data_IF_164806057024
#
_entry.id   IF_164806057024
#
_cell.length_a   1.000
_cell.length_b   1.000
_cell.length_c   1.000
_cell.angle_alpha   90.00
_cell.angle_beta   90.00
_cell.angle_gamma   90.00
#
_symmetry.space_group_name_H-M   'P 1'
#
loop_
_entity.id
_entity.type
_entity.pdbx_description
1 polymer ?
#
# COMPACT_ATOMS: atom_id res chain seq x y z
N UNK A 1 -6.07 -4.86 -11.80
CA UNK A 1 -4.85 -4.85 -11.05
C UNK A 1 -4.40 -6.39 -10.58
N UNK A 2 -5.17 -6.18 -9.15
CA UNK A 2 -4.28 -7.50 -8.10
C UNK A 2 -4.61 -8.97 -8.84
N UNK A 3 -5.65 -9.49 -9.44
CA UNK A 3 -5.34 -10.64 -10.39
C UNK A 3 -4.23 -10.68 -11.10
N UNK A 4 -4.12 -9.91 -12.05
CA UNK A 4 -3.07 -9.88 -12.72
C UNK A 4 -1.23 -10.38 -11.57
N UNK A 5 -1.29 -9.61 -10.86
CA UNK A 5 -0.19 -9.48 -9.39
C UNK A 5 -0.38 -11.02 -8.92
N UNK A 6 -1.34 -11.91 -8.90
CA UNK A 6 -1.75 -13.03 -8.77
C UNK A 6 -1.25 -13.79 -9.98
N UNK A 7 -1.45 -13.53 -10.66
CA UNK A 7 -1.29 -14.21 -11.80
C UNK A 7 0.14 -14.47 -12.45
N UNK A 8 1.32 -13.26 -12.09
CA UNK A 8 2.56 -13.62 -11.89
C UNK A 8 2.91 -14.36 -10.85
N UNK A 9 2.20 -14.68 -9.87
CA UNK A 9 3.26 -15.21 -8.41
C UNK A 9 2.60 -16.91 -8.83
N UNK A 10 1.55 -17.20 -9.15
CA UNK A 10 1.20 -18.31 -9.70
C UNK A 10 2.35 -18.94 -11.11
N UNK A 11 2.38 -17.89 -11.77
CA UNK A 11 3.63 -18.01 -12.77
C UNK A 11 5.46 -18.26 -12.13
N UNK A 12 5.62 -17.51 -10.96
CA UNK A 12 6.90 -17.27 -10.55
C UNK A 12 6.96 -18.63 -9.63
N UNK A 13 5.82 -19.91 -9.48
CA UNK A 13 6.26 -21.26 -8.37
C UNK A 13 6.08 -22.15 -9.62
N UNK A 14 5.96 -21.77 -10.94
CA UNK A 14 5.93 -22.85 -11.82
C UNK A 14 4.48 -23.45 -12.45
N UNK A 15 3.61 -22.79 -11.79
CA UNK A 15 1.85 -23.01 -11.79
C UNK A 15 1.72 -22.46 -13.10
N UNK A 16 0.27 -22.59 -14.11
CA UNK A 16 0.06 -22.05 -15.24
C UNK A 16 -1.54 -21.36 -14.66
N UNK A 17 -1.72 -20.19 -15.43
CA UNK A 17 -2.92 -19.02 -15.12
C UNK A 17 -4.12 -20.18 -15.85
N UNK A 18 -5.05 -20.28 -15.69
CA UNK A 18 -6.44 -20.71 -16.19
C UNK A 18 -6.74 -19.98 -17.45
N UNK A 19 -6.95 -20.56 -18.52
CA UNK A 19 -7.57 -19.69 -19.49
C UNK A 19 -8.53 -19.00 -19.40
N UNK A 20 -9.56 -19.52 -18.60
CA UNK A 20 -10.72 -18.67 -18.46
C UNK A 20 -10.73 -17.64 -17.59
N UNK A 21 -9.69 -17.32 -16.69
CA UNK A 21 -9.06 -16.11 -15.87
C UNK A 21 -8.42 -15.52 -16.83
N UNK A 22 -7.73 -15.73 -18.28
CA UNK A 22 -6.97 -14.89 -19.44
C UNK A 22 -8.25 -14.02 -19.97
N UNK A 23 -9.18 -14.69 -20.01
CA UNK A 23 -10.21 -14.68 -21.11
C UNK A 23 -11.11 -13.14 -20.23
N UNK A 24 -11.48 -13.48 -18.85
CA UNK A 24 -11.72 -12.55 -18.13
C UNK A 24 -10.75 -11.27 -18.09
N UNK A 25 -9.85 -11.12 -17.90
CA UNK A 25 -8.95 -10.32 -17.71
C UNK A 25 -9.19 -9.54 -19.12
N UNK A 26 -8.99 -10.24 -20.10
CA UNK A 26 -9.31 -9.41 -21.58
C UNK A 26 -10.25 -8.70 -21.56
N UNK A 27 -11.66 -9.32 -21.69
CA UNK A 27 -12.94 -8.73 -21.56
C UNK A 27 -13.09 -7.47 -20.32
N UNK A 28 -12.29 -7.33 -19.53
CA UNK A 28 -12.38 -6.25 -18.40
C UNK A 28 -11.65 -5.38 -19.24
N UNK A 29 -9.94 -5.82 -19.55
CA UNK A 29 -9.06 -4.63 -20.28
C UNK A 29 -9.88 -4.08 -21.40
N UNK A 30 -11.15 -4.81 -22.31
CA UNK A 30 -11.45 -4.28 -23.71
C UNK A 30 -12.52 -3.22 -22.84
N UNK A 31 -13.36 -3.65 -22.00
CA UNK A 31 -14.43 -2.46 -21.49
C UNK A 31 -13.81 -1.36 -20.82
N UNK A 32 -12.58 -1.62 -20.11
CA UNK A 32 -11.78 -0.22 -20.13
C UNK A 32 -12.10 0.89 -20.99
N UNK A 33 -10.92 -0.25 -22.27
CA UNK A 33 -10.65 0.59 -23.55
C UNK A 33 -11.77 1.22 -24.35
N UNK A 34 -12.87 1.10 -24.24
CA UNK A 34 -14.20 1.11 -24.66
C UNK A 34 -14.50 2.39 -24.27
N UNK A 35 -14.87 2.08 -22.79
CA UNK A 35 -15.18 3.34 -21.89
C UNK A 35 -14.24 4.82 -22.20
N UNK A 36 -12.60 4.40 -22.21
CA UNK A 36 -12.48 5.47 -22.46
C UNK A 36 -11.84 6.35 -23.97
N UNK A 37 -12.37 5.07 -25.25
CA UNK A 37 -12.75 5.36 -26.67
C UNK A 37 -13.91 6.26 -26.80
N UNK A 38 -15.16 5.88 -25.71
CA UNK A 38 -16.27 6.86 -25.52
C UNK A 38 -16.43 7.87 -25.18
N UNK A 39 -15.82 7.99 -23.71
CA UNK A 39 -15.72 8.89 -22.97
C UNK A 39 -14.55 9.89 -22.20
N UNK A 40 -13.44 9.14 -22.71
CA UNK A 40 -12.41 9.79 -22.12
C UNK A 40 -12.23 9.69 -20.64
N UNK A 41 -12.42 8.91 -19.93
CA UNK A 41 -12.59 8.55 -18.65
C UNK A 41 -13.00 6.94 -18.23
N UNK A 42 -13.29 6.69 -17.13
CA UNK A 42 -13.64 5.81 -16.80
C UNK A 42 -14.52 5.45 -15.95
N UNK A 43 -15.41 6.80 -15.59
CA UNK A 43 -17.00 7.01 -14.77
C UNK A 43 -16.17 6.61 -13.63
N UNK A 44 -17.02 7.07 -12.01
CA UNK A 44 -16.50 6.45 -10.60
C UNK A 44 -18.33 5.32 -10.71
N UNK A 45 -19.39 5.54 -11.05
CA UNK A 45 -20.59 4.87 -11.89
C UNK A 45 -20.81 4.72 -12.79
N UNK A 46 -20.61 3.42 -12.92
CA UNK A 46 -21.08 2.98 -14.26
C UNK A 46 -22.28 1.66 -14.73
N UNK A 47 -22.97 1.68 -15.77
CA UNK A 47 -24.24 0.63 -16.09
C UNK A 47 -23.69 -0.30 -16.50
N UNK A 48 -23.92 -1.65 -15.39
CA UNK A 48 -23.28 -2.77 -15.73
C UNK A 48 -23.42 -3.37 -16.78
N UNK A 49 -24.67 -3.18 -17.06
CA UNK A 49 -25.60 -3.67 -18.35
C UNK A 49 -25.03 -2.95 -19.70
N UNK A 50 -25.14 -1.66 -19.78
CA UNK A 50 -24.55 -1.08 -20.73
C UNK A 50 -23.13 -0.15 -21.43
N UNK A 51 -22.72 -0.51 -19.92
CA UNK A 51 -21.01 0.35 -19.85
C UNK A 51 -21.32 1.65 -19.91
N UNK A 52 -22.59 2.71 -19.41
CA UNK A 52 -22.51 3.86 -19.72
C UNK A 52 -22.16 4.38 -18.55
N UNK A 53 -21.15 5.60 -18.50
CA UNK A 53 -21.13 6.37 -17.46
C UNK A 53 -22.23 7.36 -16.86
N UNK A 54 -22.73 6.59 -15.45
CA UNK A 54 -24.15 7.31 -14.73
C UNK A 54 -23.15 8.54 -14.06
N UNK A 55 -22.12 8.07 -13.44
CA UNK A 55 -21.47 9.44 -12.55
C UNK A 55 -19.91 9.37 -13.29
N UNK A 56 -19.47 10.32 -13.54
CA UNK A 56 -17.85 10.84 -14.55
C UNK A 56 -17.06 11.70 -13.58
N UNK A 57 -15.95 12.27 -13.87
CA UNK A 57 -15.37 13.64 -13.66
C UNK A 57 -14.62 13.50 -12.18
N UNK A 58 -14.39 12.21 -11.91
CA UNK A 58 -13.67 11.79 -10.61
C UNK A 58 -12.26 11.01 -10.98
N UNK A 59 -11.43 10.57 -9.89
CA UNK A 59 -10.57 9.60 -10.08
C UNK A 59 -10.56 7.94 -10.00
N UNK A 60 -11.70 7.92 -9.31
CA UNK A 60 -12.49 6.63 -8.90
C UNK A 60 -11.75 5.00 -9.83
N UNK A 61 -11.45 5.62 -11.11
CA UNK A 61 -10.73 4.62 -11.97
C UNK A 61 -9.51 4.91 -12.01
N UNK A 62 -8.44 5.27 -11.13
CA UNK A 62 -7.25 5.67 -11.11
C UNK A 62 -6.68 4.65 -11.17
N UNK A 63 -6.79 3.25 -10.68
CA UNK A 63 -6.11 2.06 -10.61
C UNK A 63 -6.07 1.41 -11.93
N UNK A 64 -7.28 1.66 -12.84
CA UNK A 64 -7.40 1.44 -14.16
C UNK A 64 -6.35 1.25 -15.28
N UNK A 65 -5.51 2.89 -15.38
CA UNK A 65 -4.55 3.24 -15.97
C UNK A 65 -3.63 1.58 -15.36
N UNK A 66 -2.79 1.29 -14.27
CA UNK A 66 -2.01 0.33 -13.77
C UNK A 66 -2.33 -1.04 -14.73
N UNK A 67 -4.34 -1.27 -14.04
CA UNK A 67 -4.43 -2.71 -14.56
C UNK A 67 -4.44 -2.28 -15.90
N UNK A 68 -4.61 -1.68 -16.74
CA UNK A 68 -4.25 -1.64 -18.40
C UNK A 68 -2.78 -1.79 -18.90
N UNK A 69 -1.74 -0.73 -18.14
CA UNK A 69 -0.50 -1.27 -18.13
C UNK A 69 0.11 -2.42 -17.76
N UNK A 70 -0.54 -3.14 -16.99
CA UNK A 70 0.03 -4.71 -17.12
C UNK A 70 -0.85 -5.84 -17.65
N UNK A 71 -1.96 -5.50 -18.41
CA UNK A 71 -2.70 -6.47 -19.10
C UNK A 71 -2.08 -6.36 -20.24
N UNK A 72 -1.67 -4.63 -20.90
CA UNK A 72 -0.76 -4.85 -21.85
C UNK A 72 0.21 -5.63 -22.14
N UNK A 73 1.20 -5.96 -20.98
CA UNK A 73 2.39 -6.98 -20.78
C UNK A 73 1.31 -8.52 -21.10
N UNK A 74 0.73 -8.58 -20.48
CA UNK A 74 0.11 -9.97 -20.17
C UNK A 74 -0.51 -10.04 -21.52
N UNK A 75 -0.91 -9.48 -22.06
CA UNK A 75 -1.93 -10.16 -23.34
C UNK A 75 -1.54 -9.42 -24.72
N UNK A 76 -0.17 -9.01 -24.64
CA UNK A 76 0.66 -8.40 -25.67
C UNK A 76 0.00 -7.44 -26.72
N UNK A 77 -0.61 -6.37 -25.67
CA UNK A 77 -1.44 -5.42 -26.32
C UNK A 77 -1.45 -4.18 -26.95
N UNK A 78 -0.83 -3.42 -27.48
CA UNK A 78 -0.29 -2.30 -27.71
C UNK A 78 -1.25 -1.06 -27.23
N UNK A 79 -2.73 -1.92 -27.77
CA UNK A 79 -3.69 -0.53 -27.18
C UNK A 79 -3.91 -0.29 -25.91
N UNK A 80 -3.69 -1.13 -24.91
CA UNK A 80 -4.27 -1.08 -23.19
C UNK A 80 -2.79 -0.16 -22.81
N UNK A 81 -1.82 -0.28 -23.73
CA UNK A 81 -0.45 0.50 -22.91
C UNK A 81 -1.11 2.01 -22.82
N UNK A 82 -1.37 2.11 -24.73
CA UNK A 82 -1.31 3.85 -25.26
C UNK A 82 -2.67 3.89 -24.32
N UNK A 83 -3.74 3.29 -23.26
CA UNK A 83 -4.84 3.93 -22.88
C UNK A 83 -4.41 4.27 -21.90
N UNK A 84 -3.37 3.22 -21.26
CA UNK A 84 -2.92 3.41 -19.76
C UNK A 84 -2.35 4.46 -19.19
N UNK A 85 -1.31 5.20 -20.29
CA UNK A 85 -0.69 6.30 -20.35
C UNK A 85 -1.09 7.26 -20.66
N UNK A 86 -2.13 7.45 -21.85
CA UNK A 86 -3.33 8.40 -21.96
C UNK A 86 -4.25 9.12 -20.55
N UNK A 87 -4.77 8.12 -19.72
CA UNK A 87 -5.24 7.53 -18.88
C UNK A 87 -5.19 8.59 -17.35
N UNK A 88 -3.66 7.73 -17.45
CA UNK A 88 -2.36 8.67 -16.29
C UNK A 88 -2.37 9.96 -16.17
N UNK A 89 -2.00 10.22 -17.50
CA UNK A 89 -1.60 11.45 -17.94
C UNK A 89 -2.71 12.34 -17.38
N UNK A 90 -4.03 11.94 -17.86
CA UNK A 90 -5.31 13.15 -17.79
C UNK A 90 -5.12 13.40 -16.16
N UNK A 91 -5.24 12.45 -15.02
CA UNK A 91 -5.29 11.76 -14.29
C UNK A 91 -4.36 13.19 -13.43
N UNK A 92 -3.48 12.71 -13.83
CA UNK A 92 -2.52 13.82 -13.23
C UNK A 92 -2.61 15.42 -13.62
N UNK A 93 -3.09 15.66 -14.50
CA UNK A 93 -3.49 17.07 -15.00
C UNK A 93 -4.88 17.69 -14.41
N UNK A 94 -5.73 16.65 -14.32
CA UNK A 94 -7.12 17.14 -13.62
C UNK A 94 -7.13 16.94 -12.45
N UNK A 95 -6.57 16.39 -11.66
CA UNK A 95 -6.49 15.89 -9.93
C UNK A 95 -5.43 16.57 -9.33
N UNK A 96 -4.11 15.78 -9.70
CA UNK A 96 -2.71 15.85 -9.26
C UNK A 96 -2.23 16.76 -8.76
N UNK A 97 -2.83 17.83 -9.94
CA UNK A 97 -1.45 19.42 -10.14
C UNK A 97 -2.37 20.28 -9.57
N UNK A 98 -4.14 19.77 -9.17
CA UNK A 98 -4.45 20.57 -8.56
C UNK A 98 -4.79 20.07 -7.08
N UNK A 99 -4.23 19.39 -6.11
CA UNK A 99 -3.69 18.80 -5.11
C UNK A 99 -4.67 17.92 -4.51
N UNK A 100 -5.21 17.64 -5.18
CA UNK A 100 -6.16 16.43 -4.54
C UNK A 100 -6.68 15.15 -5.34
N UNK A 101 -7.07 14.06 -5.41
CA UNK A 101 -7.83 13.07 -5.75
C UNK A 101 -9.04 12.52 -5.15
N UNK A 102 -10.28 12.22 -5.44
CA UNK A 102 -11.18 11.67 -5.69
C UNK A 102 -12.38 10.68 -6.01
N UNK A 103 -13.46 10.61 -5.30
CA UNK A 103 -14.09 9.21 -5.58
C UNK A 103 -13.77 7.91 -5.65
N UNK A 104 -12.43 7.39 -5.01
CA UNK A 104 -12.22 5.89 -5.14
C UNK A 104 -13.04 5.18 -4.20
N UNK A 105 -13.44 5.54 -2.94
CA UNK A 105 -14.49 4.74 -2.18
C UNK A 105 -15.72 4.65 -2.64
N UNK A 106 -16.62 3.73 -3.22
CA UNK A 106 -17.31 3.68 -4.24
C UNK A 106 -18.91 3.52 -3.69
N UNK A 107 -18.89 3.38 -2.41
CA UNK A 107 -19.94 3.53 -1.40
C UNK A 107 -20.56 4.99 -0.91
N UNK A 108 -19.21 6.04 -0.82
CA UNK A 108 -19.60 7.46 -0.92
C UNK A 108 -19.50 8.34 -1.64
N UNK A 109 -19.87 9.13 -1.70
CA UNK A 109 -20.28 10.61 -2.80
C UNK A 109 -18.70 11.02 -3.14
N UNK A 110 -18.24 11.46 -4.24
CA UNK A 110 -17.15 12.16 -4.71
C UNK A 110 -16.42 13.28 -3.96
N UNK A 111 -16.51 12.32 -3.20
CA UNK A 111 -15.10 13.03 -1.60
C UNK A 111 -13.87 13.23 -2.00
N UNK A 112 -13.10 14.27 -2.03
CA UNK A 112 -11.11 14.01 -1.24
C UNK A 112 -11.07 12.70 -0.99
N UNK A 113 -10.07 11.86 -1.27
CA UNK A 113 -10.00 10.86 -0.44
C UNK A 113 -8.25 10.20 -0.98
N UNK A 114 -7.82 9.01 -0.06
CA UNK A 114 -6.22 8.69 -0.12
C UNK A 114 -6.67 7.50 -0.97
N UNK A 115 -7.43 6.84 -1.58
CA UNK A 115 -7.89 5.29 -1.55
C UNK A 115 -7.59 5.70 -3.61
N UNK A 116 -8.26 6.87 -4.23
CA UNK A 116 -7.73 7.11 -5.36
C UNK A 116 -6.38 7.61 -5.44
N UNK A 117 -5.87 8.23 -4.36
CA UNK A 117 -4.62 8.94 -3.88
C UNK A 117 -3.27 7.86 -4.29
N UNK A 118 -3.84 6.37 -3.83
CA UNK A 118 -2.72 5.81 -3.83
C UNK A 118 -2.67 4.70 -4.78
N UNK A 119 -3.64 4.47 -5.17
CA UNK A 119 -4.58 3.78 -6.60
C UNK A 119 -3.79 4.71 -8.12
N UNK A 120 -3.48 5.88 -7.51
CA UNK A 120 -2.98 6.27 -9.11
C UNK A 120 -1.59 6.20 -8.73
N UNK A 121 -1.16 6.44 -7.23
CA UNK A 121 0.70 6.13 -7.36
C UNK A 121 1.19 4.74 -7.40
N UNK A 122 0.30 3.71 -6.84
CA UNK A 122 -0.02 2.20 -7.87
C UNK A 122 0.83 2.23 -9.74
N UNK A 123 -0.46 3.20 -9.70
CA UNK A 123 -0.29 3.33 -11.32
C UNK A 123 0.59 3.57 -11.91
N UNK A 124 0.83 4.45 -11.48
CA UNK A 124 2.22 5.51 -12.14
C UNK A 124 3.42 4.53 -11.65
N UNK A 125 3.81 4.04 -10.87
CA UNK A 125 4.71 2.55 -10.60
C UNK A 125 4.27 1.62 -11.52
N UNK A 126 3.15 1.15 -11.59
CA UNK A 126 3.56 0.03 -12.65
C UNK A 126 3.87 0.82 -14.08
N UNK A 127 3.21 1.35 -14.34
CA UNK A 127 3.71 2.43 -15.68
C UNK A 127 5.38 2.65 -15.76
N UNK A 128 5.73 3.28 -15.04
CA UNK A 128 7.54 3.16 -14.90
C UNK A 128 7.77 1.70 -14.87
N UNK A 129 7.54 0.86 -14.61
CA UNK A 129 8.17 -0.55 -14.12
C UNK A 129 7.94 -1.45 -15.19
N UNK A 130 7.02 -0.80 -16.28
CA UNK A 130 6.25 -1.29 -18.11
C UNK A 130 7.22 -0.42 -18.84
N UNK A 131 7.23 0.78 -19.14
CA UNK A 131 7.73 1.51 -19.61
C UNK A 131 8.99 2.53 -19.75
N UNK A 132 9.59 2.21 -18.20
CA UNK A 132 10.72 2.78 -17.68
C UNK A 132 11.05 4.66 -18.47
N UNK A 133 9.55 5.05 -18.39
CA UNK A 133 9.72 6.11 -18.82
C UNK A 133 10.05 7.28 -17.05
N UNK A 134 10.88 8.08 -17.38
CA UNK A 134 10.94 8.92 -15.92
C UNK A 134 9.64 9.80 -15.60
N UNK A 135 8.48 9.78 -16.61
CA UNK A 135 8.00 11.10 -16.12
C UNK A 135 6.88 10.78 -14.99
N UNK A 136 6.35 9.22 -15.28
CA UNK A 136 5.93 8.99 -13.79
C UNK A 136 6.43 8.79 -12.49
N UNK A 137 8.04 8.33 -12.49
CA UNK A 137 8.85 9.18 -11.48
C UNK A 137 7.95 10.45 -10.85
N UNK A 138 8.05 11.23 -11.88
CA UNK A 138 7.80 13.30 -11.48
C UNK A 138 6.19 12.90 -10.61
N UNK A 139 5.63 12.30 -11.66
CA UNK A 139 4.40 12.35 -11.34
C UNK A 139 3.62 11.89 -9.94
N UNK A 140 4.75 10.53 -9.95
CA UNK A 140 4.86 10.04 -8.45
C UNK A 140 4.70 11.35 -7.39
N UNK A 141 6.19 11.49 -7.54
CA UNK A 141 7.01 12.42 -6.82
C UNK A 141 5.85 13.62 -6.15
N UNK A 142 5.06 13.95 -7.38
CA UNK A 142 3.84 15.20 -6.93
C UNK A 142 3.02 14.75 -5.93
N UNK A 143 2.41 13.67 -6.68
CA UNK A 143 1.29 12.85 -5.65
C UNK A 143 1.55 12.29 -4.36
N UNK A 144 2.95 12.21 -3.77
CA UNK A 144 3.52 11.63 -2.41
C UNK A 144 3.18 12.42 -1.66
N UNK A 145 2.82 13.78 -1.45
CA UNK A 145 2.57 14.47 -0.56
C UNK A 145 0.42 14.47 -0.47
N UNK A 146 0.33 14.31 -1.43
CA UNK A 146 -1.18 14.12 -1.22
C UNK A 146 -1.71 12.85 -0.32
N UNK A 147 -0.73 11.66 -0.55
CA UNK A 147 -0.58 10.16 0.15
C UNK A 147 -0.33 10.68 1.53
N UNK A 148 0.94 11.49 1.54
CA UNK A 148 0.85 11.37 2.99
C UNK A 148 0.54 12.66 4.07
N UNK A 149 -0.63 13.58 3.22
CA UNK A 149 -1.61 14.12 4.14
C UNK A 149 -2.77 13.72 4.33
N UNK A 150 -2.77 12.12 3.44
CA UNK A 150 -3.68 11.01 4.38
C UNK A 150 -3.63 10.13 5.39
N UNK A 151 -2.44 10.51 5.75
CA UNK A 151 -1.20 9.76 6.93
C UNK A 151 -1.50 10.15 7.98
N UNK A 152 -1.75 9.97 9.24
CA UNK A 152 -1.63 10.43 10.48
C UNK A 152 -0.62 10.51 10.90
N UNK A 153 0.35 11.41 11.15
CA UNK A 153 1.93 11.50 11.41
C UNK A 153 2.50 11.64 12.91
N UNK A 154 1.32 11.30 13.64
CA UNK A 154 1.71 11.22 15.13
C UNK A 154 0.97 10.31 15.42
N UNK A 155 1.24 10.05 17.24
CA UNK A 155 0.19 9.26 17.87
C UNK A 155 -0.41 10.04 18.96
N UNK A 156 -2.23 9.58 19.03
CA UNK A 156 -3.02 10.31 19.34
C UNK A 156 -3.07 9.36 20.76
N UNK A 157 -3.30 10.29 21.81
CA UNK A 157 -3.45 9.79 22.60
C UNK A 157 -5.22 9.85 23.14
N UNK A 158 -5.01 8.36 23.21
CA UNK A 158 -6.65 7.73 23.25
C UNK A 158 -7.10 7.27 24.39
N UNK A 159 -8.45 8.02 25.02
CA UNK A 159 -8.82 7.85 26.57
C UNK A 159 -8.97 6.58 26.98
N UNK A 160 -8.62 6.86 28.29
CA UNK A 160 -7.88 5.71 28.87
C UNK A 160 -9.01 4.44 29.28
N UNK A 161 -10.34 4.52 28.87
CA UNK A 161 -11.36 3.63 28.71
C UNK A 161 -11.85 3.53 27.75
N UNK A 162 -10.95 3.93 26.45
CA UNK A 162 -11.20 3.43 25.12
C UNK A 162 -10.51 2.06 24.68
N UNK A 163 -11.22 1.18 23.76
CA UNK A 163 -10.48 0.06 23.50
C UNK A 163 -8.92 -0.03 22.76
N UNK A 164 -8.92 1.41 22.34
CA UNK A 164 -7.61 1.55 21.52
C UNK A 164 -6.20 1.71 22.66
N UNK A 165 -6.62 2.64 23.68
CA UNK A 165 -5.84 2.82 24.94
C UNK A 165 -5.29 1.50 25.70
N UNK A 166 -6.81 0.54 25.36
CA UNK A 166 -6.54 -0.85 26.21
C UNK A 166 -5.36 -1.84 25.68
N UNK A 167 -4.86 -1.49 24.09
CA UNK A 167 -4.10 -2.10 23.38
C UNK A 167 -2.34 -1.33 23.24
N UNK A 168 -2.52 -0.06 23.86
CA UNK A 168 -1.49 1.08 23.75
C UNK A 168 -1.49 1.38 22.40
N UNK A 169 -2.74 1.87 21.85
CA UNK A 169 -2.56 1.75 20.03
C UNK A 169 -2.09 2.69 20.03
N UNK A 170 -0.72 2.78 18.47
CA UNK A 170 -0.08 4.00 18.02
C UNK A 170 -1.02 4.44 16.72
N UNK A 171 -1.34 5.65 16.81
CA UNK A 171 -2.33 6.05 15.56
C UNK A 171 -0.95 6.65 14.52
N UNK A 172 0.06 6.57 14.51
CA UNK A 172 1.02 7.10 13.10
C UNK A 172 1.01 6.15 12.39
N UNK A 173 1.02 5.92 10.85
CA UNK A 173 1.22 5.43 10.10
C UNK A 173 -0.75 5.03 9.73
N UNK A 174 -1.39 5.11 10.45
CA UNK A 174 -3.01 5.10 10.37
C UNK A 174 -3.65 5.91 8.95
N UNK A 175 -4.48 5.62 8.17
CA UNK A 175 -4.72 6.69 6.93
C UNK A 175 -6.51 6.53 6.88
N UNK A 176 -6.42 7.67 6.55
CA UNK A 176 -7.53 8.40 6.73
C UNK A 176 -8.14 8.53 4.96
N UNK A 177 -9.19 7.25 5.20
CA UNK A 177 -9.80 6.84 3.78
C UNK A 177 -10.12 8.25 2.53
N UNK A 178 -11.01 9.02 3.45
CA UNK A 178 -11.44 9.96 2.86
C UNK A 178 -12.43 11.27 3.95
N UNK A 179 -12.42 12.53 2.78
CA UNK A 179 -12.85 13.19 4.26
C UNK A 179 -14.18 13.34 4.26
N UNK A 180 -15.24 12.32 3.81
CA UNK A 180 -16.21 11.49 4.14
C UNK A 180 -16.44 10.41 5.30
N UNK A 181 -15.39 9.94 5.54
CA UNK A 181 -14.93 8.74 6.37
C UNK A 181 -14.28 9.33 7.69
N UNK A 182 -15.13 9.52 9.08
CA UNK A 182 -15.03 9.82 10.09
C UNK A 182 -13.44 9.57 10.85
N UNK A 183 -13.34 8.74 10.80
CA UNK A 183 -12.30 7.79 11.07
C UNK A 183 -10.78 7.54 10.15
N UNK A 184 -9.90 7.02 10.79
CA UNK A 184 -8.55 6.48 10.10
C UNK A 184 -8.40 5.14 10.07
N UNK A 185 -8.06 4.52 8.99
CA UNK A 185 -7.75 3.13 9.14
C UNK A 185 -6.50 2.51 9.15
N UNK A 186 -6.41 0.93 9.70
CA UNK A 186 -5.14 0.47 9.71
C UNK A 186 -4.04 0.64 8.81
N UNK A 187 -4.43 0.58 7.51
CA UNK A 187 -3.42 0.79 6.46
C UNK A 187 -4.18 1.32 5.15
N UNK A 188 -3.21 1.11 4.07
CA UNK A 188 -3.84 1.78 2.86
C UNK A 188 -4.68 0.80 1.95
N UNK A 189 -6.23 0.57 2.61
CA UNK A 189 -7.23 0.06 1.77
C UNK A 189 -7.07 -1.33 2.08
N UNK A 190 -6.72 -1.65 0.42
CA UNK A 190 -5.80 -3.61 -0.12
C UNK A 190 -4.98 -3.23 -0.05
N UNK A 191 -4.01 -2.24 -0.18
CA UNK A 191 -2.80 -2.49 -0.40
C UNK A 191 -1.47 -2.40 0.57
N UNK A 192 0.09 -2.86 0.27
CA UNK A 192 1.02 -3.10 1.31
C UNK A 192 1.99 -1.74 1.09
N UNK A 193 1.37 -0.97 0.23
CA UNK A 193 2.63 0.33 -0.06
C UNK A 193 4.12 -0.06 -0.89
N UNK A 194 3.65 -1.25 -1.54
CA UNK A 194 5.01 -1.78 -1.97
C UNK A 194 5.65 -1.34 -3.32
N UNK A 195 4.67 -0.03 -3.69
CA UNK A 195 4.75 0.83 -4.53
C UNK A 195 5.70 2.19 -3.78
N UNK A 196 5.72 2.49 -2.79
CA UNK A 196 6.38 3.52 -2.27
C UNK A 196 8.00 3.07 -2.11
N UNK A 197 8.17 1.73 -1.77
CA UNK A 197 9.15 0.96 -1.35
C UNK A 197 10.23 1.27 -2.76
N UNK A 198 9.10 0.59 -3.84
CA UNK A 198 9.73 0.64 -5.45
C UNK A 198 10.18 1.56 -6.00
N UNK A 199 9.20 3.15 -5.69
CA UNK A 199 9.23 4.32 -5.88
C UNK A 199 10.72 4.84 -4.93
N UNK A 200 11.23 4.90 -4.13
CA UNK A 200 12.45 4.74 -3.45
C UNK A 200 13.52 4.40 -3.81
N UNK A 201 13.25 3.10 -4.73
CA UNK A 201 14.32 2.42 -5.29
C UNK A 201 14.57 2.90 -6.26
N UNK A 202 13.65 3.70 -6.76
CA UNK A 202 14.20 4.19 -8.26
C UNK A 202 14.19 5.88 -7.91
N UNK A 203 14.34 5.99 -7.35
CA UNK A 203 14.37 8.14 -6.99
C UNK A 203 15.70 8.07 -6.17
N UNK A 204 15.62 7.72 -4.81
CA UNK A 204 15.66 7.79 -3.29
C UNK A 204 15.57 8.77 -2.47
N UNK A 205 14.18 9.20 -3.16
CA UNK A 205 13.11 9.86 -1.99
C UNK A 205 12.89 9.53 -0.87
N UNK A 206 13.22 10.10 0.15
CA UNK A 206 13.12 9.52 1.77
C UNK A 206 12.06 9.40 2.13
N UNK A 207 11.39 10.26 1.62
CA UNK A 207 10.00 10.37 2.27
C UNK A 207 9.19 9.36 1.96
N UNK A 208 9.19 8.79 0.42
CA UNK A 208 8.50 7.79 0.48
C UNK A 208 8.46 6.36 1.15
N UNK A 209 9.91 5.89 1.62
CA UNK A 209 10.53 5.03 2.66
C UNK A 209 10.00 5.38 4.12
N UNK A 210 10.36 6.61 4.30
CA UNK A 210 9.77 6.68 5.46
C UNK A 210 8.36 7.42 5.89
N UNK A 211 7.81 7.51 5.23
CA UNK A 211 5.68 7.13 4.69
C UNK A 211 5.25 5.97 5.17
N UNK A 212 6.34 4.80 4.23
CA UNK A 212 6.04 3.30 4.06
C UNK A 212 5.95 2.95 5.21
N UNK A 213 7.67 3.54 6.51
CA UNK A 213 8.04 2.71 7.74
C UNK A 213 6.66 3.55 8.60
N UNK A 214 6.23 4.58 8.69
CA UNK A 214 5.31 4.30 9.46
C UNK A 214 3.75 3.39 9.20
N UNK A 215 2.90 3.57 7.95
CA UNK A 215 2.17 2.61 7.76
C UNK A 215 2.21 1.33 8.24
N UNK A 216 3.74 0.87 7.56
CA UNK A 216 3.81 -0.74 7.64
C UNK A 216 4.24 -1.50 9.25
N UNK A 217 4.61 -0.06 9.90
CA UNK A 217 5.26 -0.31 11.09
C UNK A 217 3.71 -0.39 12.42
N UNK A 218 3.09 0.39 11.88
CA UNK A 218 2.45 0.90 12.55
C UNK A 218 0.46 -0.11 12.34
N UNK A 219 0.63 -0.97 10.99
CA UNK A 219 -0.51 -1.72 10.78
C UNK A 219 -0.49 -2.94 11.74
N UNK A 220 0.29 -3.96 11.59
CA UNK A 220 0.50 -5.58 12.79
C UNK A 220 -0.82 -5.29 13.65
N UNK A 221 -0.45 -3.73 14.34
CA UNK A 221 -0.87 -3.57 16.26
C UNK A 221 -2.09 -4.21 16.26
N UNK A 222 -2.93 -3.04 15.08
CA UNK A 222 -4.67 -3.33 15.09
C UNK A 222 -5.19 -5.24 14.40
N UNK A 223 -4.30 -6.16 14.52
CA UNK A 223 -4.73 -7.75 14.40
C UNK A 223 -5.24 -8.12 15.65
N UNK A 224 -6.13 -8.59 15.66
CA UNK A 224 -6.53 -9.02 16.94
C UNK A 224 -5.86 -10.48 17.22
N UNK A 225 -5.61 -10.46 18.41
CA UNK A 225 -5.09 -11.49 19.31
C UNK A 225 -5.80 -11.83 20.21
N UNK A 226 -5.45 -13.62 20.23
CA UNK A 226 -5.63 -14.38 21.84
C UNK A 226 -5.41 -13.49 23.07
N UNK A 227 -4.12 -13.61 22.78
CA UNK A 227 -3.76 -12.55 24.27
C UNK A 227 -4.11 -11.25 24.46
N UNK A 228 -4.42 -10.57 23.13
CA UNK A 228 -4.66 -8.75 23.50
C UNK A 228 -5.53 -9.05 22.35
N UNK A 229 -7.07 -9.17 23.06
CA UNK A 229 -8.35 -8.80 21.70
C UNK A 229 -8.98 -7.20 21.68
N UNK A 230 -9.18 -6.95 20.20
CA UNK A 230 -10.14 -6.07 20.01
C UNK A 230 -11.15 -5.91 19.89
N UNK A 231 -11.64 -5.13 21.18
CA UNK A 231 -13.13 -5.61 21.31
C UNK A 231 -13.82 -6.72 21.17
N UNK A 232 -14.38 -7.11 20.81
CA UNK A 232 -15.16 -8.23 20.37
C UNK A 232 -14.49 -9.31 19.21
N UNK A 233 -13.32 -8.89 18.79
CA UNK A 233 -13.11 -9.49 17.60
C UNK A 233 -12.66 -10.56 18.00
N UNK A 234 -12.79 -11.58 17.04
CA UNK A 234 -11.92 -12.80 16.64
C UNK A 234 -10.35 -12.86 16.79
N UNK A 235 -9.64 -13.55 17.19
CA UNK A 235 -7.98 -13.72 16.61
C UNK A 235 -8.05 -13.81 14.78
N UNK A 236 -6.94 -12.41 14.89
CA UNK A 236 -6.90 -12.58 13.40
C UNK A 236 -7.41 -11.59 12.70
N UNK A 237 -8.35 -10.90 13.37
CA UNK A 237 -9.07 -10.29 12.85
C UNK A 237 -8.96 -8.69 12.87
N UNK A 238 -9.27 -7.93 12.22
CA UNK A 238 -9.14 -6.15 12.20
C UNK A 238 -9.81 -5.52 12.04
N UNK A 239 -9.94 -4.57 12.47
CA UNK A 239 -10.90 -3.84 12.59
C UNK A 239 -10.70 -2.48 11.36
N UNK A 240 -11.46 -1.88 10.79
CA UNK A 240 -11.02 -0.71 9.87
C UNK A 240 -10.90 0.49 10.82
N UNK A 241 -11.81 0.47 12.40
CA UNK A 241 -12.03 2.23 12.75
C UNK A 241 -10.77 2.13 13.93
N UNK A 242 -9.56 3.44 13.20
CA UNK A 242 -8.98 3.80 13.89
C UNK A 242 -9.50 4.93 14.53
N UNK A 243 -10.57 5.25 15.43
CA UNK A 243 -11.24 6.57 15.55
C UNK A 243 -10.84 7.64 16.62
N UNK A 244 -10.02 8.77 15.86
CA UNK A 244 -9.27 9.70 16.18
C UNK A 244 -10.01 10.99 17.04
N UNK A 245 -11.60 11.32 16.68
CA UNK A 245 -12.61 11.88 16.65
C UNK A 245 -13.71 11.63 17.83
N UNK A 246 -14.29 12.46 17.95
CA UNK A 246 -15.28 12.26 18.96
C UNK A 246 -16.92 12.87 17.27
N UNK A 247 -16.53 12.10 16.32
CA UNK A 247 -17.36 12.65 15.43
C UNK A 247 -18.68 11.73 15.13
N UNK A 248 -18.16 10.46 15.91
CA UNK A 248 -19.40 9.00 15.44
C UNK A 248 -19.65 9.32 18.04
N UNK A 249 -19.41 10.27 18.00
CA UNK A 249 -20.01 10.31 19.50
C UNK A 249 -18.90 10.41 20.45
N UNK A 250 -18.66 11.48 21.59
CA UNK A 250 -17.37 11.25 22.57
C UNK A 250 -17.08 9.60 22.91
N UNK A 251 -17.75 8.88 23.13
CA UNK A 251 -17.56 7.81 23.80
C UNK A 251 -17.20 7.23 22.96
N UNK A 252 -17.28 7.44 21.76
CA UNK A 252 -16.65 6.64 20.43
C UNK A 252 -15.19 6.39 19.89
N UNK A 253 -14.77 7.45 20.50
CA UNK A 253 -13.15 7.94 20.66
C UNK A 253 -12.29 6.42 21.06
N UNK A 254 -11.57 6.09 20.10
CA UNK A 254 -10.82 4.73 20.34
C UNK A 254 -11.76 3.75 20.44
N UNK A 255 -12.70 4.23 19.54
CA UNK A 255 -13.66 2.46 19.31
C UNK A 255 -15.03 2.65 19.22
N UNK A 256 -15.92 2.01 18.36
CA UNK A 256 -17.10 2.38 18.15
C UNK A 256 -17.54 0.85 17.96
N UNK A 257 -16.86 0.25 16.60
CA UNK A 257 -17.21 -0.86 15.86
C UNK A 257 -16.79 -1.44 15.46
N UNK A 258 -16.35 -3.02 16.13
CA UNK A 258 -15.44 -3.81 15.86
C UNK A 258 -15.79 -5.21 15.08
N UNK A 259 -15.39 -4.61 14.25
CA UNK A 259 -16.21 -5.95 13.19
C UNK A 259 -15.01 -6.78 12.52
N UNK A 260 -14.67 -7.89 12.03
CA UNK A 260 -13.63 -8.23 11.13
C UNK A 260 -14.21 -7.43 10.30
N UNK A 261 -12.39 -7.04 9.34
CA UNK A 261 -12.96 -6.06 7.88
C UNK A 261 -11.77 -6.64 6.51
N UNK A 262 -12.56 -7.31 5.65
CA UNK A 262 -11.28 -8.35 5.08
C UNK A 262 -10.15 -7.08 4.24
N UNK A 263 -10.47 -6.13 4.16
CA UNK A 263 -9.94 -4.86 3.32
C UNK A 263 -8.49 -4.80 4.04
N UNK A 264 -8.89 -4.66 5.44
CA UNK A 264 -7.65 -4.53 6.10
C UNK A 264 -7.31 -5.50 6.60
N UNK A 265 -7.70 -6.76 6.38
CA UNK A 265 -6.80 -8.00 6.86
C UNK A 265 -6.19 -8.32 5.66
N UNK A 266 -6.56 -7.94 3.99
CA UNK A 266 -5.71 -8.24 3.72
C UNK A 266 -4.59 -7.13 2.89
N UNK A 267 -4.58 -6.17 3.64
CA UNK A 267 -3.70 -4.89 3.70
C UNK A 267 -2.87 -5.68 4.57
N UNK A 268 -2.85 -6.16 5.91
CA UNK A 268 -2.22 -6.96 6.95
C UNK A 268 -1.52 -7.78 6.01
N UNK A 269 -1.58 -8.49 5.56
CA UNK A 269 -1.00 -9.98 4.85
C UNK A 269 -0.46 -9.27 3.75
N UNK A 270 -0.79 -8.48 2.59
CA UNK A 270 -0.11 -7.87 1.80
C UNK A 270 0.86 -7.31 2.60
N UNK A 271 1.12 -6.29 3.41
CA UNK A 271 1.80 -5.88 3.96
C UNK A 271 3.58 -6.87 4.56
N UNK A 272 3.03 -7.70 5.27
CA UNK A 272 3.66 -9.17 5.73
C UNK A 272 4.33 -9.50 4.50
N UNK A 273 3.98 -10.29 3.68
CA UNK A 273 4.12 -10.94 2.65
C UNK A 273 4.89 -10.19 1.60
N UNK A 274 4.90 -8.51 1.22
CA UNK A 274 5.25 -8.23 0.03
C UNK A 274 6.75 -7.33 0.92
N UNK A 275 6.54 -6.60 1.50
CA UNK A 275 7.73 -5.78 2.33
C UNK A 275 8.52 -6.84 3.03
N UNK A 276 9.75 -6.41 2.65
CA UNK A 276 10.86 -6.86 3.62
C UNK A 276 10.90 -6.13 4.83
N UNK A 277 10.96 -6.87 6.69
CA UNK A 277 11.38 -6.34 7.50
C UNK A 277 12.20 -5.31 7.60
N UNK A 278 13.20 -5.61 7.02
CA UNK A 278 14.22 -4.75 6.98
C UNK A 278 15.01 -4.86 5.73
N UNK A 279 14.76 -3.11 4.85
CA UNK A 279 15.86 -2.72 4.18
C UNK A 279 17.06 -2.30 4.18
N UNK A 280 17.78 -2.41 3.19
CA UNK A 280 19.22 -2.04 2.60
C UNK A 280 19.74 -1.64 1.38
N UNK A 281 20.73 -0.62 1.63
CA UNK A 281 21.39 0.07 0.71
C UNK A 281 23.20 0.30 1.26
N UNK A 282 23.84 -1.38 0.81
CA UNK A 282 25.00 -0.66 1.50
C UNK A 282 25.65 0.36 1.37
N UNK A 283 25.87 0.42 -0.19
CA UNK A 283 26.45 1.80 -1.15
C UNK A 283 26.58 2.87 -0.76
N UNK A 284 25.35 3.19 0.11
CA UNK A 284 24.62 4.53 0.62
C UNK A 284 24.77 4.71 2.34
N UNK A 285 24.90 3.61 2.82
CA UNK A 285 25.11 3.67 3.79
C UNK A 285 23.62 3.86 4.42
N UNK A 286 22.86 3.62 3.65
CA UNK A 286 21.43 3.78 4.37
C UNK A 286 20.48 2.20 4.45
N UNK A 287 19.21 2.14 5.62
CA UNK A 287 18.71 1.10 5.67
C UNK A 287 17.59 1.68 6.46
N UNK A 288 16.43 0.75 6.45
CA UNK A 288 14.75 1.50 6.69
C UNK A 288 14.13 -0.17 7.13
N UNK A 289 13.28 0.09 8.38
CA UNK A 289 13.26 -0.81 9.20
C UNK A 289 11.82 -0.69 9.40
N UNK A 290 10.93 -1.90 8.29
CA UNK A 290 9.24 -1.55 7.71
C UNK A 290 8.57 -3.10 8.58
N UNK A 291 9.04 -3.09 9.99
CA UNK A 291 8.57 -4.22 10.59
C UNK A 291 8.90 -4.12 12.31
N UNK A 292 7.86 -4.33 13.05
CA UNK A 292 8.61 -4.60 14.51
C UNK A 292 9.58 -5.11 15.14
N UNK A 293 10.76 -4.82 14.84
CA UNK A 293 12.00 -5.00 15.03
C UNK A 293 13.17 -3.62 15.28
N UNK A 294 14.24 -3.93 16.01
CA UNK A 294 14.96 -2.49 16.47
C UNK A 294 16.29 -3.03 15.17
N UNK A 295 16.85 -2.13 14.55
CA UNK A 295 17.91 -2.26 13.73
C UNK A 295 19.56 -1.19 14.34
N UNK A 296 20.53 -1.30 14.82
CA UNK A 296 21.01 -0.87 14.67
C UNK A 296 22.57 -0.79 14.05
N UNK A 297 23.08 0.09 13.21
CA UNK A 297 24.20 0.56 12.47
C UNK A 297 25.57 0.13 13.41
N UNK A 298 26.33 -0.67 13.48
CA UNK A 298 27.52 -1.27 14.39
C UNK A 298 29.03 -0.38 13.54
N UNK A 299 29.24 -0.97 12.31
CA UNK A 299 29.90 -0.05 11.21
C UNK A 299 29.40 -0.59 9.74
N UNK A 300 30.37 0.50 9.28
CA UNK A 300 30.79 0.61 7.68
C UNK A 300 31.84 -0.04 7.17
N UNK A 301 32.03 -1.33 6.58
CA UNK A 301 33.37 -1.32 5.69
C UNK A 301 33.08 -1.97 4.69
N UNK A 302 33.66 -0.95 3.48
CA UNK A 302 33.54 -0.85 2.27
C UNK A 302 32.24 -0.85 1.59
N UNK A 303 31.64 -1.80 0.82
CA UNK A 303 30.42 -1.54 0.71
C UNK A 303 29.30 -2.16 0.89
N UNK A 304 29.52 -2.36 2.67
CA UNK A 304 28.68 -3.41 3.62
C UNK A 304 28.63 -2.93 4.87
N UNK A 305 27.42 -2.82 5.13
CA UNK A 305 27.17 -2.73 6.83
C UNK A 305 26.81 -3.81 7.80
N UNK A 306 27.52 -3.57 8.72
CA UNK A 306 27.24 -4.40 9.89
C UNK A 306 26.34 -3.84 10.69
N UNK A 307 24.74 -4.50 10.44
CA UNK A 307 23.85 -4.37 11.78
C UNK A 307 23.51 -5.35 12.39
N UNK A 308 22.99 -4.78 13.76
CA UNK A 308 22.53 -5.53 15.40
C UNK A 308 20.97 -5.15 14.86
N UNK A 309 20.50 -6.66 14.79
CA UNK A 309 18.91 -6.40 14.90
C UNK A 309 18.62 -6.94 16.45
N UNK A 310 17.62 -6.48 16.74
CA UNK A 310 16.91 -7.03 18.06
C UNK A 310 15.58 -7.24 17.53
N UNK A 311 14.51 -8.48 18.46
CA UNK A 311 13.43 -8.35 18.62
C UNK A 311 12.83 -8.18 19.93
N UNK A 312 12.34 -6.83 19.72
CA UNK A 312 11.79 -5.92 21.30
C UNK A 312 10.60 -6.61 21.59
N UNK A 313 10.01 -7.56 20.57
CA UNK A 313 8.72 -8.38 21.14
C UNK A 313 8.44 -9.92 21.70
N UNK A 314 7.60 -9.90 22.49
CA UNK A 314 7.33 -11.14 23.38
C UNK A 314 6.86 -12.46 22.26
N UNK A 315 7.44 -12.62 20.67
CA UNK A 315 6.99 -13.17 19.73
C UNK A 315 8.34 -13.28 18.96
N UNK A 316 8.50 -14.94 18.44
CA UNK A 316 9.60 -15.33 17.50
C UNK A 316 9.21 -14.20 16.28
N UNK A 317 10.39 -13.86 15.50
CA UNK A 317 10.09 -13.25 14.35
C UNK A 317 11.05 -13.81 13.03
N UNK A 318 10.50 -13.93 12.18
CA UNK A 318 11.39 -14.12 10.59
C UNK A 318 11.31 -12.99 10.37
N UNK A 319 12.32 -12.38 10.65
CA UNK A 319 13.02 -11.05 9.25
C UNK A 319 13.21 -11.36 8.03
N UNK A 320 12.51 -10.71 7.40
CA UNK A 320 12.92 -10.90 5.80
C UNK A 320 13.90 -9.16 5.21
N UNK A 321 15.22 -9.62 5.78
CA UNK A 321 16.70 -8.49 4.82
C UNK A 321 16.22 -8.51 3.70
N UNK A 322 16.05 -7.29 3.23
CA UNK A 322 16.16 -7.09 1.87
C UNK A 322 17.71 -6.40 1.53
N UNK A 323 18.82 -6.38 1.16
CA UNK A 323 19.86 -5.74 0.81
C UNK A 323 20.34 -5.60 -0.72
N UNK A 324 20.11 -4.21 -1.24
CA UNK A 324 20.52 -4.29 -2.66
C UNK A 324 21.48 -4.87 -3.03
N UNK A 325 22.12 -5.54 -4.60
CA UNK A 325 22.62 -6.54 -4.43
C UNK A 325 22.81 -7.86 -4.25
N UNK A 326 21.61 -8.07 -2.95
CA UNK A 326 21.50 -9.97 -2.69
C UNK A 326 20.16 -10.65 -2.72
N UNK A 327 20.26 -11.52 -2.68
CA UNK A 327 18.75 -12.30 -2.61
C UNK A 327 18.25 -12.06 -0.90
N UNK A 328 17.11 -11.96 -0.76
CA UNK A 328 16.32 -11.90 0.45
C UNK A 328 16.92 -13.03 1.59
N UNK A 329 17.25 -12.64 2.67
CA UNK A 329 17.70 -13.49 3.85
C UNK A 329 16.66 -13.73 4.65
N UNK A 330 16.72 -14.92 5.64
CA UNK A 330 15.62 -14.37 6.24
C UNK A 330 16.05 -14.84 7.99
N UNK A 331 16.14 -14.03 8.95
CA UNK A 331 17.32 -14.08 9.96
C UNK A 331 15.99 -14.48 11.27
N UNK A 332 16.13 -15.54 11.45
CA UNK A 332 15.39 -15.89 12.64
C UNK A 332 15.29 -14.93 14.18
N UNK A 333 14.68 -14.36 14.92
CA UNK A 333 14.68 -13.94 15.91
C UNK A 333 14.09 -14.30 17.08
N UNK A 334 14.56 -15.13 18.23
CA UNK A 334 13.42 -15.17 19.08
C UNK A 334 13.26 -13.85 19.85
N UNK A 335 12.25 -14.20 21.20
CA UNK A 335 11.94 -12.74 22.11
C UNK A 335 13.00 -12.93 22.57
N UNK A 336 13.36 -11.00 22.11
CA UNK A 336 14.41 -10.32 23.19
C UNK A 336 15.91 -10.76 22.73
N UNK A 337 16.01 -11.71 21.31
CA UNK A 337 17.63 -11.75 20.99
C UNK A 337 17.44 -10.78 20.28
N UNK A 338 19.01 -10.62 19.70
CA UNK A 338 20.18 -10.00 19.03
C UNK A 338 20.71 -10.28 18.58
N UNK A 339 20.57 -10.39 16.75
CA UNK A 339 21.82 -10.97 16.15
C UNK A 339 22.06 -9.61 15.26
N UNK A 340 23.89 -9.91 14.71
CA UNK A 340 24.73 -9.53 14.21
C UNK A 340 24.79 -9.86 12.68
N UNK A 341 24.26 -8.85 11.46
CA UNK A 341 23.99 -9.53 10.16
C UNK A 341 25.00 -8.65 9.77
N UNK A 342 25.74 -9.07 8.43
CA UNK A 342 26.16 -8.40 7.30
C UNK A 342 25.61 -8.40 6.15
N UNK A 343 25.31 -6.95 5.69
CA UNK A 343 24.24 -6.79 4.59
C UNK A 343 25.32 -6.53 3.28
N UNK A 344 25.29 -6.86 2.13
CA UNK A 344 25.96 -6.11 0.80
C UNK A 344 27.16 -7.45 0.62
N UNK A 345 27.44 -7.46 -1.00
CA UNK A 345 27.87 -8.47 -1.48
C UNK A 345 29.75 -8.58 -0.81
N UNK A 346 30.08 -9.79 -0.25
CA UNK A 346 31.71 -9.87 -0.05
C UNK A 346 32.25 -10.14 -1.85
N UNK A 347 33.16 -8.51 -2.10
CA UNK A 347 33.94 -8.77 -2.93
C UNK A 347 35.26 -9.19 -2.03
#
# INVERSE_FOLDING_TARGET
YMAQRQFQEIESKGGTVPQAWMSGLRKQADAFVRLWDKYGQFGQFVDVETGDICVGSSAAGAIVCGGLALAAQTLHTPRYLAVAEASAQKYYHDFVLKGYTTGGPGEILSAPDSESAFALFESFMALYEITRKKQWLAYASDLLPICASWTVSYDYIFPENSVMHRIDAHSCGSVWASIANKHSAPGICTWSGDCLLKYYRATNDRRAIELLADIAHGLPQYISRADRPIGNMPPGGICERVNLSDWEGKQSVGGNIFGSCSWCETAALLTVTQLPGLYVQPDKGFYAVLDNIKAQLIETHRKRMHLRLTNPTAFPADVKVFSEGENIQIIRLAPNESKDVWCGASK
#
